data_IF_218236314961
#
_entry.id   IF_218236314961
#
_cell.length_a   1.000
_cell.length_b   1.000
_cell.length_c   1.000
_cell.angle_alpha   90.00
_cell.angle_beta   90.00
_cell.angle_gamma   90.00
#
_symmetry.space_group_name_H-M   'P 1'
#
loop_
_entity.id
_entity.type
_entity.pdbx_description
1 polymer ?
#
# COMPACT_ATOMS: atom_id res chain seq x y z
N UNK A 1 -4.22 -2.80 -16.75
CA UNK A 1 -3.84 -1.97 -15.71
C UNK A 1 -4.46 -3.03 -14.47
N UNK A 2 -3.78 -4.07 -13.73
CA UNK A 2 -4.03 -4.73 -13.55
C UNK A 2 -4.07 -4.06 -11.32
N UNK A 3 -4.37 -4.61 -10.56
CA UNK A 3 -4.68 -4.47 -9.34
C UNK A 3 -3.61 -5.27 -8.62
N UNK A 4 -2.71 -4.68 -7.65
CA UNK A 4 -2.12 -5.01 -6.35
C UNK A 4 -2.25 -4.75 -4.86
N UNK A 5 -2.44 -5.84 -4.07
CA UNK A 5 -2.38 -5.53 -2.58
C UNK A 5 -0.78 -5.30 -2.61
N UNK A 6 -0.19 -4.48 -2.08
CA UNK A 6 1.43 -4.35 -1.60
C UNK A 6 0.94 -3.87 0.24
N UNK A 7 1.39 -4.64 0.39
CA UNK A 7 1.72 -5.26 2.38
C UNK A 7 3.61 -5.06 2.42
N UNK A 8 3.38 -4.32 3.63
CA UNK A 8 5.02 -4.26 4.14
C UNK A 8 4.94 -4.19 5.52
N UNK A 9 6.63 -4.57 5.36
CA UNK A 9 6.59 -4.75 7.23
C UNK A 9 8.04 -3.99 7.55
N UNK A 10 8.48 -3.08 7.61
CA UNK A 10 9.44 -2.02 8.35
C UNK A 10 9.69 -1.89 8.87
N UNK A 11 11.34 -2.30 9.70
CA UNK A 11 11.71 -2.36 10.92
C UNK A 11 11.94 -0.80 11.33
N UNK A 12 12.41 0.03 10.94
CA UNK A 12 13.05 1.45 11.02
C UNK A 12 12.01 2.03 10.40
N UNK A 13 11.70 3.23 11.89
CA UNK A 13 10.40 4.48 11.52
C UNK A 13 10.70 5.08 10.20
N UNK A 14 12.41 5.87 10.25
CA UNK A 14 12.01 6.61 8.63
C UNK A 14 11.68 6.28 7.71
N UNK A 15 12.28 5.12 7.49
CA UNK A 15 11.90 3.85 5.91
C UNK A 15 10.52 3.35 5.96
N UNK A 16 9.84 3.49 7.11
CA UNK A 16 8.61 3.36 7.13
C UNK A 16 7.69 4.41 6.44
N UNK A 17 7.95 5.47 7.00
CA UNK A 17 7.48 6.87 6.71
C UNK A 17 7.73 6.84 4.80
N UNK A 18 8.94 6.76 4.43
CA UNK A 18 8.98 6.82 3.36
C UNK A 18 8.40 5.57 2.20
N UNK A 19 8.31 4.35 2.68
CA UNK A 19 7.89 3.42 2.08
C UNK A 19 6.41 3.63 1.76
N UNK A 20 5.38 4.06 3.07
CA UNK A 20 4.20 4.50 2.79
C UNK A 20 3.82 5.73 1.72
N UNK A 21 4.86 6.88 2.29
CA UNK A 21 4.60 7.80 1.48
C UNK A 21 4.87 7.37 0.17
N UNK A 22 5.75 6.60 -0.37
CA UNK A 22 6.00 6.06 -1.77
C UNK A 22 4.46 5.51 -2.58
N UNK A 23 4.06 4.79 -1.21
CA UNK A 23 2.84 3.43 -1.63
C UNK A 23 1.80 4.78 -2.05
N UNK A 24 1.38 5.40 -1.19
CA UNK A 24 0.80 6.85 -1.71
C UNK A 24 0.76 7.49 -2.94
N UNK A 25 1.93 7.52 -3.62
CA UNK A 25 1.76 7.98 -4.98
C UNK A 25 1.00 6.90 -5.85
N UNK A 26 1.05 5.56 -5.53
CA UNK A 26 0.40 4.45 -6.76
C UNK A 26 -0.78 3.94 -6.58
N UNK A 27 -1.00 4.21 -5.26
CA UNK A 27 -2.24 3.73 -4.37
C UNK A 27 -3.29 3.45 -3.05
N UNK A 28 -4.38 3.31 -3.08
CA UNK A 28 -5.04 3.60 -1.56
C UNK A 28 -4.66 2.83 -0.34
N UNK A 29 -4.69 3.27 0.45
CA UNK A 29 -4.18 2.65 2.18
C UNK A 29 -5.63 1.57 1.99
N UNK A 30 -4.83 1.12 2.22
CA UNK A 30 -6.47 -0.19 3.04
C UNK A 30 -6.06 0.00 4.46
N UNK A 31 -4.99 -0.92 4.92
CA UNK A 31 -4.87 -0.76 6.75
C UNK A 31 -3.37 -0.05 6.60
N UNK A 32 -2.80 -0.34 7.83
CA UNK A 32 -1.54 0.74 8.17
C UNK A 32 -0.71 0.31 7.25
N UNK A 33 -0.44 -1.03 7.00
CA UNK A 33 0.90 -1.16 6.16
C UNK A 33 0.87 -1.66 4.59
N UNK A 34 -0.67 -1.78 4.18
CA UNK A 34 -1.42 -2.12 3.31
C UNK A 34 -2.15 -1.36 2.14
N UNK A 35 -1.51 -1.59 0.92
CA UNK A 35 -2.46 -0.75 -0.02
C UNK A 35 -2.89 -1.60 -1.10
N UNK A 36 -3.84 -1.04 -1.79
CA UNK A 36 -4.25 -1.71 -3.00
C UNK A 36 -3.88 -0.22 -4.23
N UNK A 37 -2.95 -1.05 -5.05
CA UNK A 37 -2.55 0.44 -6.15
C UNK A 37 -2.76 -0.46 -7.76
N UNK A 38 -3.51 0.14 -8.08
CA UNK A 38 -3.57 -0.16 -9.79
C UNK A 38 -2.49 0.21 -10.86
N UNK A 39 -2.10 -0.65 -11.35
CA UNK A 39 -0.29 -0.38 -11.99
C UNK A 39 -0.56 -0.98 -13.07
N UNK A 40 0.00 -0.02 -14.09
CA UNK A 40 0.52 -0.72 -15.49
C UNK A 40 1.71 -1.69 -15.05
N UNK A 41 2.32 -2.30 -15.88
CA UNK A 41 3.67 -2.97 -15.99
C UNK A 41 4.59 -2.18 -15.78
N UNK A 42 4.85 -0.60 -16.46
CA UNK A 42 5.56 0.00 -16.07
C UNK A 42 5.61 1.08 -14.46
N UNK A 43 4.28 1.04 -14.35
CA UNK A 43 4.07 1.57 -12.66
C UNK A 43 4.74 0.32 -11.96
N UNK A 44 4.49 -0.79 -12.15
CA UNK A 44 4.80 -1.18 -10.95
C UNK A 44 6.22 -1.72 -11.01
N UNK A 45 6.90 -1.40 -12.52
CA UNK A 45 8.45 -1.57 -12.15
C UNK A 45 8.53 -0.24 -11.49
N UNK A 46 8.34 1.09 -11.88
CA UNK A 46 8.70 1.97 -10.86
C UNK A 46 8.66 1.97 -9.73
N UNK A 47 7.26 1.26 -8.97
CA UNK A 47 7.11 1.27 -7.49
C UNK A 47 8.31 0.79 -6.94
N UNK A 48 7.96 -1.21 -7.62
CA UNK A 48 9.31 -1.48 -6.76
C UNK A 48 10.91 -0.74 -7.03
N UNK A 49 11.08 -0.30 -8.00
CA UNK A 49 12.42 0.44 -7.70
C UNK A 49 12.47 1.47 -7.11
N UNK A 50 11.52 2.30 -6.77
CA UNK A 50 11.58 3.06 -5.51
C UNK A 50 11.62 2.70 -4.06
N UNK A 51 11.24 1.26 -3.68
CA UNK A 51 11.15 0.76 -2.96
C UNK A 51 12.10 0.12 -2.25
N UNK A 52 12.98 -0.34 -3.58
CA UNK A 52 13.78 -1.47 -3.32
C UNK A 52 15.06 -0.07 -3.13
N UNK A 53 15.28 1.22 -3.21
CA UNK A 53 16.04 1.90 -3.21
C UNK A 53 15.86 2.58 -1.46
N UNK A 54 14.84 2.39 -1.18
CA UNK A 54 13.59 2.68 0.84
C UNK A 54 14.62 1.83 1.18
N UNK A 55 14.26 -0.15 1.22
CA UNK A 55 14.09 -0.50 2.53
C UNK A 55 15.51 -1.41 2.50
N UNK A 56 15.48 -1.85 3.54
CA UNK A 56 16.60 -2.52 3.88
C UNK A 56 16.56 -3.99 3.74
N UNK A 57 16.97 -4.27 2.69
CA UNK A 57 16.89 -5.79 2.06
C UNK A 57 17.17 -6.98 3.10
N UNK A 58 17.95 -6.96 4.53
CA UNK A 58 17.99 -7.75 5.60
C UNK A 58 16.76 -7.76 6.31
N UNK A 59 16.61 -6.66 6.43
CA UNK A 59 15.39 -6.43 7.68
C UNK A 59 14.23 -6.09 6.89
N UNK A 60 13.64 -5.78 5.84
CA UNK A 60 12.30 -5.06 5.88
C UNK A 60 11.61 -6.20 4.36
N UNK A 61 10.26 -6.17 4.54
CA UNK A 61 9.48 -6.72 3.31
C UNK A 61 8.87 -6.00 3.21
N UNK A 62 8.49 -6.32 1.51
CA UNK A 62 7.39 -5.83 0.58
C UNK A 62 7.00 -7.09 0.21
N UNK A 63 5.79 -7.15 0.03
CA UNK A 63 5.10 -7.95 -0.53
C UNK A 63 3.71 -7.91 -1.61
N UNK A 64 3.73 -7.85 -2.82
CA UNK A 64 2.82 -7.52 -4.17
C UNK A 64 2.00 -8.98 -4.45
N UNK A 65 0.60 -8.50 -4.11
CA UNK A 65 -0.30 -9.77 -4.69
C UNK A 65 -1.21 -8.87 -5.38
N UNK A 66 -0.79 -9.68 -6.37
CA UNK A 66 -1.86 -9.54 -7.76
C UNK A 66 -3.36 -9.59 -7.42
N UNK A 67 -4.36 -9.13 -7.65
CA UNK A 67 -5.83 -9.32 -7.63
C UNK A 67 -6.01 -9.64 -9.15
N UNK A 68 -7.34 -10.21 -8.53
CA UNK A 68 -8.24 -9.89 -9.89
C UNK A 68 -9.51 -8.91 -9.83
N UNK A 69 -9.90 -8.23 -11.04
CA UNK A 69 -11.46 -6.73 -9.92
C UNK A 69 -11.99 -7.26 -9.55
N UNK A 70 -12.84 -9.03 -9.34
CA UNK A 70 -13.61 -9.70 -8.56
C UNK A 70 -12.88 -9.64 -7.24
N UNK A 71 -11.61 -9.91 -6.97
CA UNK A 71 -11.12 -10.17 -5.64
C UNK A 71 -11.04 -9.06 -5.25
N UNK A 72 -10.63 -8.06 -5.89
CA UNK A 72 -10.30 -6.69 -5.16
C UNK A 72 -11.37 -5.98 -4.98
N UNK A 73 -12.26 -6.08 -5.52
CA UNK A 73 -13.83 -5.60 -4.72
C UNK A 73 -14.31 -6.57 -3.74
N UNK A 74 -13.89 -7.44 -3.03
CA UNK A 74 -14.46 -8.04 -2.24
C UNK A 74 -13.59 -8.46 -0.85
N UNK A 75 -12.27 -7.51 -1.03
CA UNK A 75 -11.55 -7.44 -0.10
C UNK A 75 -12.67 -6.47 1.43
N UNK A 76 -12.24 -7.28 2.60
CA UNK A 76 -13.21 -6.91 3.40
C UNK A 76 -12.71 -6.79 5.07
N UNK A 77 -12.95 -6.00 5.38
CA UNK A 77 -11.78 -5.89 6.85
C UNK A 77 -12.77 -5.31 7.93
N UNK A 78 -12.08 -5.84 9.28
CA UNK A 78 -13.39 -5.87 10.60
C UNK A 78 -12.61 -4.81 11.21
N UNK A 79 -13.00 -4.52 12.48
CA UNK A 79 -12.25 -3.16 13.20
C UNK A 79 -12.15 -2.03 12.56
N UNK A 80 -11.66 -0.92 13.09
CA UNK A 80 -11.31 0.08 12.85
C UNK A 80 -11.53 0.32 11.39
N UNK A 81 -11.90 1.28 10.46
CA UNK A 81 -11.94 1.81 9.56
C UNK A 81 -10.73 2.46 8.93
N UNK A 82 -9.97 2.28 8.25
CA UNK A 82 -8.70 2.97 7.47
C UNK A 82 -9.42 4.25 6.69
N UNK A 83 -8.51 4.81 6.90
CA UNK A 83 -8.78 6.60 6.39
C UNK A 83 -7.46 7.19 5.97
N UNK A 84 -7.38 7.75 4.83
CA UNK A 84 -6.50 8.61 4.14
C UNK A 84 -6.48 9.59 5.58
N UNK A 85 -5.04 10.37 5.28
CA UNK A 85 -5.05 11.31 6.08
C UNK A 85 -5.85 12.73 6.21
N UNK A 86 -6.22 12.91 4.83
CA UNK A 86 -6.67 14.20 4.67
C UNK A 86 -8.22 13.90 4.40
N UNK A 87 -8.94 12.37 4.36
CA UNK A 87 -10.15 12.41 4.70
C UNK A 87 -10.96 12.23 5.69
N UNK A 88 -10.29 13.48 6.17
CA UNK A 88 -11.17 13.79 7.91
C UNK A 88 -12.62 14.12 7.67
N UNK A 89 -12.93 14.36 6.32
CA UNK A 89 -14.56 14.05 6.75
C UNK A 89 -15.01 13.02 6.73
N UNK A 90 -14.47 12.33 6.44
CA UNK A 90 -15.15 11.09 6.73
C UNK A 90 -15.24 10.53 7.96
N UNK A 91 -14.91 11.05 8.11
CA UNK A 91 -14.83 10.60 9.52
C UNK A 91 -15.70 10.22 9.86
N UNK A 92 -16.35 10.28 9.91
CA UNK A 92 -17.40 9.96 10.33
C UNK A 92 -17.71 9.23 10.03
N UNK A 93 -17.47 8.59 10.19
CA UNK A 93 -17.49 7.32 10.16
C UNK A 93 -18.07 6.77 10.64
N UNK A 94 -18.18 6.96 10.64
CA UNK A 94 -17.54 6.35 11.47
C UNK A 94 -18.21 5.37 11.65
#
# INVERSE_FOLDING_TARGET
MDTYLVAYDISNPKRLRKVASTCEDFGLRRQFSVFVCRLTATDLVRLKSRLYEIIDLDMDQVMFVPLCARCSEQIEALGRPTEPPDARDVVIVS
#
